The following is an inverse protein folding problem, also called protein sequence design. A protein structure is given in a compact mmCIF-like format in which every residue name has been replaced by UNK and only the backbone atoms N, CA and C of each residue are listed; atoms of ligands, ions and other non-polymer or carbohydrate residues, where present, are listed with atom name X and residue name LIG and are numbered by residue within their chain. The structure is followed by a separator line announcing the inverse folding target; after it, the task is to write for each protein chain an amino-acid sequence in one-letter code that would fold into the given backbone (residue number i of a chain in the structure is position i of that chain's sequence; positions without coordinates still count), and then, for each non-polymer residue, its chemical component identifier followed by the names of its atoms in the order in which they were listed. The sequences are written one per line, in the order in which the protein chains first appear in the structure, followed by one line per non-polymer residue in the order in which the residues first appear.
data_IF_546184991662
#
_entry.id   IF_546184991662
#
_cell.length_a   1.000
_cell.length_b   1.000
_cell.length_c   1.000
_cell.angle_alpha   90.00
_cell.angle_beta   90.00
_cell.angle_gamma   90.00
#
_symmetry.space_group_name_H-M   'P 1'
#
loop_
_entity.id
_entity.type
_entity.pdbx_description
1 polymer ?
#
# COMPACT_ATOMS: atom_id res chain seq x y z
N UNK A 1 9.33 0.25 0.21
CA UNK A 1 9.46 1.54 -0.54
C UNK A 1 8.04 2.26 -0.98
N UNK A 2 7.16 2.18 -0.43
CA UNK A 2 5.74 2.31 -0.49
C UNK A 2 5.13 3.67 -1.59
N UNK A 3 5.95 3.63 -2.71
CA UNK A 3 5.50 4.60 -3.99
C UNK A 3 4.41 4.10 -4.26
N UNK A 4 3.18 5.01 -4.70
CA UNK A 4 1.82 4.76 -4.80
C UNK A 4 1.19 4.14 -4.02
N UNK A 5 0.71 4.06 -2.65
CA UNK A 5 0.72 3.80 -1.07
C UNK A 5 0.16 4.93 -0.85
N UNK A 6 -0.85 4.49 1.01
CA UNK A 6 -0.89 5.37 1.56
C UNK A 6 -2.36 4.40 2.36
N UNK A 7 -2.90 5.33 3.49
CA UNK A 7 -3.85 5.27 4.24
C UNK A 7 -5.13 6.01 3.91
N UNK A 8 -5.89 5.43 3.26
CA UNK A 8 -7.24 6.64 3.34
C UNK A 8 -8.22 6.27 4.82
N UNK A 9 -8.54 7.31 4.71
CA UNK A 9 -9.70 7.42 5.93
C UNK A 9 -11.11 7.98 6.14
N UNK A 10 -10.99 7.97 4.55
CA UNK A 10 -12.84 8.23 3.54
C UNK A 10 -12.74 7.87 2.48
N UNK A 11 -13.56 8.08 1.71
CA UNK A 11 -14.17 7.23 0.69
C UNK A 11 -13.21 8.17 -0.52
N UNK A 12 -13.46 9.51 -0.53
CA UNK A 12 -12.62 10.50 -1.52
C UNK A 12 -11.33 10.02 -1.62
N UNK A 13 -10.47 9.86 -0.21
CA UNK A 13 -9.19 9.56 -0.12
C UNK A 13 -8.63 8.55 -1.20
N UNK A 14 -9.69 7.25 -0.68
CA UNK A 14 -9.28 6.26 -1.12
C UNK A 14 -9.36 6.12 -2.65
N UNK A 15 -10.39 7.44 -3.47
CA UNK A 15 -11.00 7.06 -5.00
C UNK A 15 -9.54 7.83 -5.53
N UNK A 16 -8.87 8.46 -4.77
CA UNK A 16 -7.88 9.51 -5.02
C UNK A 16 -6.27 8.44 -5.31
N UNK A 17 -6.06 7.89 -3.88
CA UNK A 17 -5.01 7.21 -3.93
C UNK A 17 -4.95 6.24 -4.93
N UNK A 18 -6.08 5.03 -5.22
CA UNK A 18 -6.39 4.14 -6.09
C UNK A 18 -5.86 4.33 -7.61
N UNK A 19 -6.49 5.84 -7.59
CA UNK A 19 -6.20 6.21 -8.93
C UNK A 19 -4.63 6.53 -9.29
N UNK A 20 -4.09 6.84 -8.58
CA UNK A 20 -2.78 7.37 -8.45
C UNK A 20 -2.12 6.00 -8.42
N UNK A 21 -2.37 5.44 -7.70
CA UNK A 21 -1.61 3.80 -7.43
C UNK A 21 -1.56 2.88 -8.73
N UNK A 22 -2.78 2.65 -9.70
CA UNK A 22 -2.77 2.71 -10.63
C UNK A 22 -2.18 2.91 -12.05
N UNK A 23 -2.07 4.21 -11.72
CA UNK A 23 -1.00 5.21 -12.84
C UNK A 23 0.17 4.55 -12.57
N UNK A 24 1.04 4.74 -11.59
CA UNK A 24 2.23 3.98 -11.20
C UNK A 24 2.24 2.60 -11.05
N UNK A 25 1.24 1.60 -11.11
CA UNK A 25 1.12 0.67 -11.36
C UNK A 25 1.59 -0.29 -12.84
N UNK A 26 2.90 -0.71 -12.87
CA UNK A 26 2.81 -1.73 -14.42
C UNK A 26 1.94 -2.94 -14.78
N UNK A 27 0.94 -2.99 -13.88
CA UNK A 27 0.47 -3.91 -13.90
C UNK A 27 -1.27 -3.31 -13.75
N UNK A 28 -1.51 -2.05 -13.91
CA UNK A 28 -2.65 -1.76 -13.30
C UNK A 28 -3.56 -2.24 -12.09
N UNK A 29 -2.59 -2.48 -11.02
CA UNK A 29 -3.47 -2.99 -9.59
C UNK A 29 -3.14 -2.28 -8.91
N UNK A 30 -4.06 -2.87 -7.75
CA UNK A 30 -3.54 -2.03 -6.45
C UNK A 30 -4.07 -3.11 -5.33
N UNK A 31 -3.63 -2.89 -4.61
CA UNK A 31 -4.23 -3.78 -3.15
C UNK A 31 -4.76 -3.05 -1.80
N UNK A 32 -5.73 -3.43 -1.18
CA UNK A 32 -6.09 -2.78 -0.46
C UNK A 32 -6.60 -4.11 0.92
N UNK A 33 -6.24 -3.10 2.02
CA UNK A 33 -5.54 -4.25 3.01
C UNK A 33 -6.37 -3.10 4.56
N UNK A 34 -6.90 -4.51 5.34
CA UNK A 34 -7.66 -3.42 6.64
C UNK A 34 -6.57 -2.68 7.54
N UNK A 35 -6.32 -1.38 7.90
CA UNK A 35 -5.66 -1.02 8.57
C UNK A 35 -5.06 -2.06 9.83
N UNK A 36 -4.01 -2.15 9.96
CA UNK A 36 -3.16 -2.42 11.28
C UNK A 36 -2.35 -1.29 11.48
N UNK A 37 -2.65 0.09 11.77
CA UNK A 37 -2.17 1.03 12.07
C UNK A 37 -1.92 1.23 13.97
N UNK A 38 -1.57 1.37 14.34
CA UNK A 38 -0.84 0.74 16.20
C UNK A 38 -0.46 -0.40 16.34
N UNK A 39 0.24 -1.56 15.09
CA UNK A 39 0.49 -2.69 15.49
C UNK A 39 2.12 -2.55 15.40
N UNK A 40 2.67 -3.38 15.98
CA UNK A 40 4.09 -3.67 15.62
C UNK A 40 4.72 -4.08 14.20
N UNK A 41 5.39 -3.44 13.84
CA UNK A 41 6.53 -4.29 12.77
C UNK A 41 7.55 -4.72 13.01
N UNK A 42 7.68 -5.40 12.09
CA UNK A 42 9.45 -6.26 12.16
C UNK A 42 9.44 -6.57 10.96
N UNK A 43 11.26 -6.05 10.44
CA UNK A 43 11.52 -6.34 9.15
C UNK A 43 12.57 -7.76 9.57
N UNK A 44 12.67 -8.77 8.74
CA UNK A 44 13.84 -9.70 9.25
C UNK A 44 14.46 -9.88 7.57
N UNK A 45 15.82 -9.99 7.72
CA UNK A 45 16.49 -10.33 6.35
C UNK A 45 17.15 -11.79 6.81
N UNK A 46 16.83 -12.13 5.50
CA UNK A 46 16.86 -13.85 5.18
C UNK A 46 17.91 -14.44 4.22
N UNK A 47 18.86 -14.96 4.51
CA UNK A 47 19.74 -15.58 3.81
C UNK A 47 19.18 -17.46 3.22
N UNK A 48 19.45 -17.41 2.07
CA UNK A 48 18.69 -19.18 1.49
C UNK A 48 19.81 -19.65 0.53
N UNK A 49 20.74 -20.84 0.94
CA UNK A 49 21.37 -21.60 -0.03
C UNK A 49 20.24 -21.85 -1.62
#
# INVERSE_FOLDING_TARGET
GGTGGGVAYNRQELENLCTAGLDLSMTTEVMLERSLLGWKEFELEVMRD
#
